data_IF_896548473684
#
_entry.id   IF_896548473684
#
_cell.length_a   1.000
_cell.length_b   1.000
_cell.length_c   1.000
_cell.angle_alpha   90.00
_cell.angle_beta   90.00
_cell.angle_gamma   90.00
#
_symmetry.space_group_name_H-M   'P 1'
#
loop_
_entity.id
_entity.type
_entity.pdbx_description
1 polymer ?
#
# COMPACT_ATOMS: atom_id res chain seq x y z
N UNK A 1 -2.18 -4.14 -13.45
CA UNK A 1 -1.74 -5.86 -13.20
C UNK A 1 -0.20 -5.51 -13.33
N UNK A 2 0.32 -7.17 -12.46
CA UNK A 2 2.02 -7.24 -12.78
C UNK A 2 1.55 -8.47 -13.09
N UNK A 3 1.25 -9.71 -13.00
CA UNK A 3 1.19 -10.61 -13.37
C UNK A 3 0.37 -11.39 -14.91
N UNK A 4 -0.98 -10.60 -14.90
CA UNK A 4 -2.17 -11.38 -15.70
C UNK A 4 -2.58 -10.59 -16.84
N UNK A 5 -1.43 -9.47 -17.21
CA UNK A 5 -1.28 -8.93 -18.18
C UNK A 5 -1.08 -9.73 -19.63
N UNK A 6 -0.06 -10.23 -19.71
CA UNK A 6 0.13 -11.55 -20.31
C UNK A 6 -0.97 -12.84 -20.78
N UNK A 7 -1.28 -13.03 -19.52
CA UNK A 7 -2.45 -14.02 -19.85
C UNK A 7 -4.42 -13.44 -20.30
N UNK A 8 -4.26 -12.43 -20.27
CA UNK A 8 -5.22 -12.07 -20.77
C UNK A 8 -5.00 -11.59 -22.13
N UNK A 9 -3.72 -11.26 -22.39
CA UNK A 9 -3.66 -10.94 -23.60
C UNK A 9 -3.94 -12.51 -25.05
N UNK A 10 -3.56 -13.62 -24.14
CA UNK A 10 -3.48 -14.74 -24.54
C UNK A 10 -4.38 -15.02 -24.74
N UNK A 11 -5.51 -14.92 -23.30
CA UNK A 11 -6.76 -15.10 -23.74
C UNK A 11 -7.97 -14.37 -25.22
N UNK A 12 -6.97 -13.51 -24.59
CA UNK A 12 -7.96 -12.36 -25.85
C UNK A 12 -7.82 -13.03 -27.12
N UNK A 13 -6.32 -13.29 -27.32
CA UNK A 13 -6.10 -14.29 -28.86
C UNK A 13 -6.60 -15.21 -28.88
N UNK A 14 -6.51 -16.12 -28.13
CA UNK A 14 -7.57 -17.88 -27.91
C UNK A 14 -8.99 -17.79 -28.17
N UNK A 15 -9.78 -16.57 -27.53
CA UNK A 15 -11.25 -16.17 -27.71
C UNK A 15 -11.19 -15.61 -29.33
N UNK A 16 -10.79 -14.65 -29.92
CA UNK A 16 -10.34 -14.18 -31.43
C UNK A 16 -10.34 -15.35 -32.39
N UNK A 17 -8.92 -15.87 -32.12
CA UNK A 17 -8.80 -16.95 -33.27
C UNK A 17 -9.94 -17.86 -34.07
N UNK A 18 -11.09 -17.67 -33.23
CA UNK A 18 -12.46 -18.87 -34.10
C UNK A 18 -12.75 -17.69 -34.95
N UNK A 19 -13.03 -16.43 -34.84
CA UNK A 19 -13.62 -15.48 -36.04
C UNK A 19 -12.31 -15.00 -36.71
N UNK A 20 -10.90 -14.73 -36.89
CA UNK A 20 -10.19 -14.33 -37.27
C UNK A 20 -9.59 -15.41 -38.60
N UNK A 21 -9.58 -16.44 -37.97
CA UNK A 21 -8.74 -17.84 -38.66
C UNK A 21 -9.42 -19.15 -38.17
N UNK A 22 -10.68 -19.61 -38.32
CA UNK A 22 -11.12 -21.24 -38.07
C UNK A 22 -9.88 -22.09 -38.30
N UNK A 23 -9.20 -21.83 -39.65
CA UNK A 23 -8.83 -22.96 -39.94
C UNK A 23 -6.92 -22.92 -39.66
N UNK A 24 -6.94 -22.15 -38.56
CA UNK A 24 -5.39 -22.37 -37.45
C UNK A 24 -5.20 -23.11 -36.83
N UNK A 25 -4.59 -24.44 -37.05
CA UNK A 25 -3.90 -25.51 -36.77
C UNK A 25 -2.97 -25.07 -36.52
N UNK A 26 -2.05 -26.12 -35.61
CA UNK A 26 -0.94 -26.81 -34.82
C UNK A 26 0.01 -25.74 -34.89
N UNK A 27 1.38 -25.37 -35.15
CA UNK A 27 2.60 -24.59 -34.83
C UNK A 27 1.92 -22.61 -34.81
N UNK A 28 1.04 -22.58 -36.20
CA UNK A 28 0.64 -20.95 -36.33
C UNK A 28 0.09 -20.63 -35.37
N UNK A 29 -1.07 -21.41 -35.11
CA UNK A 29 -2.14 -21.51 -33.95
C UNK A 29 -1.48 -20.97 -32.48
N UNK A 30 -0.47 -21.75 -31.94
CA UNK A 30 0.28 -21.18 -30.95
C UNK A 30 1.06 -19.96 -31.59
N UNK A 31 1.76 -19.96 -31.90
CA UNK A 31 2.87 -18.05 -32.49
C UNK A 31 1.43 -17.93 -32.50
N UNK A 32 0.25 -17.21 -32.96
CA UNK A 32 -0.94 -16.55 -32.27
C UNK A 32 -1.35 -16.21 -31.63
N UNK A 33 -1.16 -17.36 -30.26
CA UNK A 33 -1.92 -17.19 -29.09
C UNK A 33 -0.67 -16.57 -27.74
N UNK A 34 0.76 -16.82 -28.82
CA UNK A 34 1.54 -16.03 -28.00
C UNK A 34 1.99 -14.49 -28.61
N UNK A 35 1.53 -14.21 -29.71
CA UNK A 35 1.47 -13.16 -29.93
C UNK A 35 0.58 -12.31 -29.03
N UNK A 36 -0.27 -12.74 -28.70
CA UNK A 36 -1.36 -12.34 -28.10
C UNK A 36 -0.77 -11.96 -26.46
N UNK A 37 0.18 -12.99 -26.13
CA UNK A 37 0.63 -12.83 -24.93
C UNK A 37 1.77 -12.08 -24.62
N UNK A 38 2.42 -11.91 -25.81
CA UNK A 38 3.27 -10.99 -25.47
C UNK A 38 3.03 -9.44 -25.93
N UNK A 39 2.00 -9.45 -26.88
CA UNK A 39 1.27 -8.33 -26.85
C UNK A 39 0.52 -7.71 -25.58
N UNK A 40 0.22 -8.38 -24.85
CA UNK A 40 -0.46 -8.23 -23.71
C UNK A 40 0.54 -7.19 -22.83
N UNK A 41 2.07 -7.75 -22.75
CA UNK A 41 3.41 -7.29 -22.04
C UNK A 41 3.72 -5.59 -22.79
N UNK A 42 3.31 -5.90 -23.83
CA UNK A 42 4.14 -5.12 -24.63
C UNK A 42 4.42 -3.07 -24.14
N UNK A 43 2.93 -3.22 -23.45
CA UNK A 43 2.55 -1.27 -22.93
C UNK A 43 3.81 -1.14 -21.62
N UNK A 44 4.26 -2.03 -20.99
CA UNK A 44 4.75 -2.27 -19.69
C UNK A 44 6.49 -1.91 -20.24
N UNK A 45 6.85 -2.61 -21.42
CA UNK A 45 8.43 -2.29 -21.98
C UNK A 45 8.75 -1.07 -21.53
N UNK A 46 8.01 -0.10 -21.20
CA UNK A 46 8.65 1.39 -20.57
C UNK A 46 8.90 1.13 -19.37
N UNK A 47 8.47 -0.01 -18.33
CA UNK A 47 9.23 0.16 -16.83
C UNK A 47 10.85 -0.32 -17.00
N UNK A 48 11.01 -0.93 -18.42
CA UNK A 48 13.04 -0.60 -18.09
C UNK A 48 13.04 1.01 -18.41
N UNK A 49 12.44 1.56 -19.20
CA UNK A 49 12.77 3.00 -18.95
C UNK A 49 12.79 3.80 -17.63
N UNK A 50 11.72 3.37 -16.91
CA UNK A 50 11.43 3.90 -16.30
C UNK A 50 11.99 3.68 -14.38
N UNK A 51 12.60 2.43 -14.57
CA UNK A 51 13.33 1.97 -13.62
C UNK A 51 15.11 1.94 -13.89
N UNK A 52 15.01 2.01 -14.67
CA UNK A 52 17.16 2.44 -15.14
C UNK A 52 17.46 3.94 -15.58
N UNK A 53 16.13 4.94 -16.14
CA UNK A 53 16.62 6.18 -16.71
C UNK A 53 15.80 7.23 -15.37
N UNK A 54 14.75 7.18 -15.56
CA UNK A 54 14.04 7.83 -15.10
C UNK A 54 12.55 7.56 -14.46
N UNK A 55 12.53 7.73 -12.92
CA UNK A 55 11.66 7.68 -12.01
C UNK A 55 10.58 8.46 -11.30
N UNK A 56 11.16 9.91 -11.95
CA UNK A 56 10.20 10.87 -11.49
C UNK A 56 8.62 11.17 -11.37
N UNK A 57 8.14 10.35 -12.85
CA UNK A 57 6.74 10.47 -12.96
C UNK A 57 6.05 9.25 -13.24
N UNK A 58 4.61 8.69 -13.26
CA UNK A 58 4.49 7.53 -13.45
C UNK A 58 4.24 6.72 -14.49
N UNK A 59 5.31 5.45 -15.11
CA UNK A 59 5.31 5.33 -15.97
C UNK A 59 4.24 5.41 -16.96
N UNK A 60 2.60 4.87 -16.92
CA UNK A 60 1.62 5.17 -17.15
C UNK A 60 1.44 6.42 -18.26
N UNK A 61 2.30 7.26 -18.00
CA UNK A 61 2.39 9.04 -18.82
C UNK A 61 3.37 8.04 -20.18
N UNK A 62 3.70 7.17 -19.89
CA UNK A 62 4.84 7.06 -21.64
C UNK A 62 4.02 6.91 -22.44
N UNK A 63 4.01 6.94 -23.94
CA UNK A 63 3.11 7.05 -24.82
C UNK A 63 2.73 5.35 -25.22
N UNK A 64 3.97 4.35 -24.61
CA UNK A 64 3.55 3.36 -24.73
C UNK A 64 1.96 2.81 -24.25
N UNK A 65 1.65 3.81 -23.16
CA UNK A 65 0.10 3.50 -22.41
C UNK A 65 -0.61 4.30 -23.01
N UNK A 66 -0.79 4.37 -24.03
CA UNK A 66 -2.09 5.34 -24.83
C UNK A 66 -2.61 4.81 -25.85
N UNK A 67 -3.93 4.12 -26.13
CA UNK A 67 -4.18 3.87 -27.28
C UNK A 67 -4.46 4.39 -28.90
N UNK A 68 -4.35 5.10 -29.14
CA UNK A 68 -4.33 5.75 -30.18
C UNK A 68 -2.67 5.81 -30.85
N UNK A 69 -2.07 5.49 -29.91
CA UNK A 69 -0.38 4.98 -30.17
C UNK A 69 -0.79 4.04 -31.22
N UNK A 70 -0.88 2.67 -31.01
CA UNK A 70 -1.34 1.61 -31.27
C UNK A 70 -2.19 1.69 -32.55
N UNK A 71 -3.32 2.04 -32.00
CA UNK A 71 -4.43 2.43 -33.51
C UNK A 71 -3.87 3.08 -34.86
N UNK A 72 -2.50 3.79 -34.38
CA UNK A 72 -2.20 4.80 -35.70
C UNK A 72 -1.05 3.72 -36.22
N UNK A 73 -0.08 3.36 -35.64
CA UNK A 73 1.05 2.10 -36.20
C UNK A 73 -0.37 0.71 -36.81
N UNK A 74 -1.39 0.86 -36.07
CA UNK A 74 -2.05 -0.45 -36.86
C UNK A 74 -2.68 -0.59 -37.96
N UNK A 75 -3.48 1.03 -38.26
CA UNK A 75 -3.87 1.28 -39.57
C UNK A 75 -2.73 1.42 -40.41
N UNK A 76 -1.45 2.11 -40.45
CA UNK A 76 -0.51 2.13 -41.34
C UNK A 76 0.16 0.37 -41.83
N UNK A 77 0.42 -0.59 -40.56
CA UNK A 77 0.29 -2.05 -40.94
C UNK A 77 -0.56 -2.26 -41.88
N UNK A 78 -2.02 -2.06 -41.63
CA UNK A 78 -3.62 -2.75 -42.21
C UNK A 78 -3.13 -1.98 -43.81
N UNK A 79 -2.65 -0.58 -43.68
CA UNK A 79 -2.60 0.21 -45.19
C UNK A 79 -0.96 -0.46 -46.06
N UNK A 80 -0.24 -0.93 -45.17
CA UNK A 80 0.59 -1.36 -46.22
C UNK A 80 0.74 -2.69 -46.63
N UNK A 81 -0.17 -3.62 -45.83
CA UNK A 81 -0.71 -5.03 -46.10
C UNK A 81 -1.75 -5.19 -47.26
N UNK A 82 -2.70 -4.07 -47.33
CA UNK A 82 -3.44 -4.12 -48.27
C UNK A 82 -2.77 -3.44 -49.64
N UNK A 83 -1.92 -2.79 -49.73
CA UNK A 83 -1.23 -2.23 -50.39
C UNK A 83 -0.29 -3.55 -51.34
N UNK A 84 0.43 -3.98 -50.36
CA UNK A 84 1.27 -5.47 -51.17
C UNK A 84 0.58 -6.59 -51.38
N UNK A 85 -0.80 -6.38 -51.12
CA UNK A 85 -1.49 -7.33 -51.62
C UNK A 85 -1.65 -9.04 -50.45
N UNK A 86 -1.27 -8.71 -49.15
CA UNK A 86 -1.26 -9.68 -48.10
C UNK A 86 -1.66 -9.47 -46.81
N UNK A 87 -3.42 -9.72 -47.58
CA UNK A 87 -3.95 -9.67 -46.56
C UNK A 87 -4.53 -10.81 -45.50
N UNK A 88 -3.84 -11.82 -46.08
CA UNK A 88 -3.69 -13.13 -44.92
C UNK A 88 -2.85 -13.03 -43.81
N UNK A 89 -2.44 -11.63 -43.63
CA UNK A 89 -1.37 -11.38 -42.63
C UNK A 89 -1.88 -10.39 -41.47
N UNK A 90 -3.11 -9.77 -42.14
CA UNK A 90 -3.85 -9.01 -40.98
C UNK A 90 -4.40 -9.43 -39.54
N UNK A 91 -4.13 -10.55 -39.50
CA UNK A 91 -4.56 -11.66 -38.01
C UNK A 91 -3.15 -11.55 -37.09
N UNK A 92 -2.63 -11.24 -37.72
CA UNK A 92 -1.39 -10.65 -36.66
C UNK A 92 -0.81 -9.40 -35.82
N UNK A 93 -1.08 -8.53 -36.59
CA UNK A 93 -1.35 -7.15 -35.83
C UNK A 93 -2.78 -7.12 -35.60
N UNK A 94 -3.63 -7.20 -35.76
CA UNK A 94 -5.23 -7.42 -35.53
C UNK A 94 -4.92 -7.98 -33.89
N UNK A 95 -4.24 -9.45 -33.70
CA UNK A 95 -4.30 -9.73 -32.63
C UNK A 95 -3.64 -9.61 -31.82
N UNK A 96 -2.08 -8.75 -32.31
CA UNK A 96 -1.28 -7.95 -31.67
C UNK A 96 -1.88 -6.61 -30.75
N UNK A 97 -2.83 -6.16 -31.70
CA UNK A 97 -3.62 -4.75 -31.35
C UNK A 97 -4.38 -4.93 -30.01
N UNK A 98 -5.28 -6.08 -30.27
CA UNK A 98 -5.98 -6.41 -29.50
C UNK A 98 -5.73 -6.98 -27.93
N UNK A 99 -4.75 -7.95 -28.29
CA UNK A 99 -3.69 -7.80 -26.73
C UNK A 99 -3.40 -6.75 -26.73
N UNK A 100 -3.08 -5.49 -26.76
CA UNK A 100 -2.57 -4.21 -26.63
C UNK A 100 -3.55 -3.81 -25.62
N UNK A 101 -4.68 -3.42 -26.62
CA UNK A 101 -6.12 -3.29 -25.56
C UNK A 101 -6.69 -4.29 -24.64
N UNK A 102 -6.19 -5.39 -24.51
CA UNK A 102 -6.58 -6.21 -23.26
C UNK A 102 -5.81 -5.47 -22.00
N UNK A 103 -4.20 -5.06 -22.40
CA UNK A 103 -3.60 -4.50 -21.39
C UNK A 103 -4.09 -3.11 -20.78
N UNK A 104 -4.43 -2.28 -21.52
CA UNK A 104 -4.82 -1.20 -21.21
C UNK A 104 -5.92 -0.70 -20.74
N UNK A 105 -7.17 -1.94 -21.23
CA UNK A 105 -8.30 -2.40 -20.47
C UNK A 105 -8.07 -3.11 -18.85
N UNK A 106 -7.63 -3.86 -19.14
CA UNK A 106 -7.04 -4.12 -17.23
C UNK A 106 -6.73 -3.08 -16.41
N UNK A 107 -5.65 -2.55 -16.77
CA UNK A 107 -5.16 -1.43 -16.31
C UNK A 107 -6.05 -0.07 -16.28
N UNK A 108 -7.15 0.11 -16.89
CA UNK A 108 -7.76 0.81 -16.71
C UNK A 108 -9.46 0.38 -16.14
N UNK A 109 -9.29 -1.03 -15.28
CA UNK A 109 -10.27 -1.44 -14.38
C UNK A 109 -9.58 -0.97 -13.12
N UNK A 110 -8.27 -0.46 -12.95
CA UNK A 110 -7.40 -0.99 -11.34
C UNK A 110 -6.84 0.25 -11.18
N UNK A 111 -6.71 1.20 -12.20
CA UNK A 111 -5.81 1.92 -12.75
C UNK A 111 -6.68 2.87 -12.92
N UNK A 112 -5.85 3.76 -13.92
CA UNK A 112 -5.73 4.75 -15.12
C UNK A 112 -4.97 4.89 -15.90
N UNK A 113 -5.76 5.25 -17.29
CA UNK A 113 -5.33 5.29 -18.57
C UNK A 113 -5.26 6.56 -19.37
N UNK A 114 -4.38 7.23 -19.85
CA UNK A 114 -4.82 7.93 -20.74
C UNK A 114 -5.01 7.51 -22.61
N UNK A 115 -6.52 7.71 -22.41
CA UNK A 115 -7.32 6.77 -23.34
C UNK A 115 -7.22 7.87 -24.77
N UNK A 116 -7.30 9.13 -24.53
CA UNK A 116 -7.31 10.11 -25.24
C UNK A 116 -6.04 11.02 -25.97
N UNK A 117 -5.28 10.48 -25.47
CA UNK A 117 -3.63 11.01 -25.65
C UNK A 117 -3.70 10.89 -27.00
N UNK A 118 -2.76 11.92 -27.99
CA UNK A 118 -2.32 12.94 -27.77
C UNK A 118 -3.53 14.28 -27.72
N UNK A 119 -4.39 14.60 -27.83
CA UNK A 119 -5.53 15.20 -27.68
C UNK A 119 -6.08 15.96 -26.22
N UNK A 120 -5.68 15.09 -25.13
CA UNK A 120 -5.81 15.50 -23.93
C UNK A 120 -4.47 14.17 -23.06
N UNK A 121 -4.11 14.81 -21.92
CA UNK A 121 -3.15 14.28 -20.72
C UNK A 121 -3.95 13.80 -19.98
N UNK A 122 -5.18 13.47 -20.15
CA UNK A 122 -5.66 13.23 -18.98
C UNK A 122 -6.18 11.70 -18.16
N UNK A 123 -6.09 11.39 -17.20
CA UNK A 123 -5.94 9.69 -16.83
C UNK A 123 -7.33 9.46 -17.32
N UNK A 124 -8.14 8.83 -17.08
CA UNK A 124 -9.08 7.96 -16.92
C UNK A 124 -9.20 6.62 -16.48
N UNK A 125 -9.99 6.17 -15.57
CA UNK A 125 -10.30 4.74 -15.18
C UNK A 125 -11.82 4.17 -14.20
N UNK A 126 -12.05 3.40 -13.93
CA UNK A 126 -12.98 2.74 -12.80
C UNK A 126 -12.26 3.31 -11.42
N UNK A 127 -11.21 3.53 -11.28
CA UNK A 127 -10.44 3.75 -10.24
C UNK A 127 -10.76 5.71 -9.84
N UNK A 128 -11.01 6.08 -10.72
CA UNK A 128 -11.47 7.68 -10.48
C UNK A 128 -13.08 7.67 -9.95
N UNK A 129 -13.80 6.54 -10.20
CA UNK A 129 -14.89 6.72 -9.37
C UNK A 129 -15.08 6.80 -8.15
N UNK A 130 -14.48 8.09 -7.27
CA UNK A 130 -14.38 8.00 -5.96
C UNK A 130 -15.61 6.93 -5.18
N UNK A 131 -15.95 6.31 -5.01
CA UNK A 131 -16.54 5.43 -4.15
C UNK A 131 -15.44 4.65 -3.01
N UNK A 132 -15.31 5.80 -2.38
CA UNK A 132 -14.74 5.76 -0.69
C UNK A 132 -13.88 4.12 -0.52
N UNK A 133 -15.32 3.39 -0.23
CA UNK A 133 -14.86 1.87 0.11
C UNK A 133 -14.31 1.10 -1.24
N UNK A 134 -14.21 1.38 -2.23
CA UNK A 134 -13.16 0.71 -3.28
C UNK A 134 -12.06 0.80 -3.63
N UNK A 135 -11.70 1.74 -2.96
CA UNK A 135 -10.41 2.60 -2.89
C UNK A 135 -9.17 1.41 -2.21
N UNK A 136 -10.07 1.50 -0.41
CA UNK A 136 -9.15 0.71 -0.01
C UNK A 136 -8.87 -0.75 -0.34
N UNK A 137 -9.77 -1.41 -0.86
CA UNK A 137 -9.90 -2.55 -1.43
C UNK A 137 -9.05 -2.98 -3.07
N UNK A 138 -8.85 -1.99 -3.59
CA UNK A 138 -7.96 -1.98 -4.83
C UNK A 138 -7.34 -2.39 -4.93
N UNK A 139 -6.41 -2.93 -4.14
CA UNK A 139 -5.29 -3.96 -4.14
C UNK A 139 -5.40 -5.25 -4.06
N UNK A 140 -6.39 -5.47 -2.84
CA UNK A 140 -6.74 -6.73 -3.06
C UNK A 140 -7.83 -7.19 -4.20
N UNK A 141 -8.90 -6.55 -4.77
CA UNK A 141 -9.32 -6.43 -6.14
C UNK A 141 -8.35 -6.92 -7.30
N UNK A 142 -7.42 -6.36 -7.11
CA UNK A 142 -6.29 -5.94 -8.35
C UNK A 142 -5.85 -7.19 -8.47
N UNK A 143 -5.57 -8.08 -7.12
CA UNK A 143 -4.39 -9.68 -7.13
C UNK A 143 -5.89 -10.34 -7.07
N UNK A 144 -7.07 -10.60 -6.91
CA UNK A 144 -8.05 -11.25 -7.06
C UNK A 144 -8.20 -11.43 -8.81
N UNK A 145 -8.11 -10.62 -9.44
CA UNK A 145 -8.42 -10.12 -10.58
C UNK A 145 -7.50 -10.77 -11.79
N UNK A 146 -6.28 -10.75 -11.26
CA UNK A 146 -4.79 -11.30 -11.40
C UNK A 146 -5.06 -12.93 -11.52
N UNK A 147 -5.53 -13.16 -10.23
CA UNK A 147 -5.26 -14.55 -10.16
C UNK A 147 -6.55 -15.52 -11.16
N UNK A 148 -7.46 -14.51 -11.52
CA UNK A 148 -9.17 -15.06 -12.09
C UNK A 148 -7.92 -14.88 -13.77
N UNK A 149 -7.91 -14.65 -13.89
CA UNK A 149 -7.18 -14.45 -15.85
C UNK A 149 -5.98 -15.27 -15.17
N UNK A 150 -5.27 -15.77 -14.57
CA UNK A 150 -4.04 -16.35 -14.53
C UNK A 150 -4.58 -17.65 -14.38
N UNK A 151 -5.68 -17.71 -13.64
CA UNK A 151 -6.41 -19.41 -13.42
C UNK A 151 -7.38 -19.90 -14.97
N UNK A 152 -7.61 -18.96 -15.55
CA UNK A 152 -8.32 -19.24 -17.12
C UNK A 152 -7.64 -19.53 -17.96
N UNK A 153 -6.40 -18.89 -18.06
CA UNK A 153 -5.13 -19.02 -18.53
C UNK A 153 -4.56 -20.19 -18.85
N UNK A 154 -4.24 -20.61 -17.65
CA UNK A 154 -3.79 -21.74 -17.26
C UNK A 154 -4.83 -22.90 -17.52
N UNK A 155 -5.51 -22.75 -16.88
CA UNK A 155 -6.80 -23.96 -17.58
C UNK A 155 -7.10 -24.54 -18.90
N UNK A 156 -6.94 -23.12 -19.91
CA UNK A 156 -6.19 -23.18 -21.50
C UNK A 156 -5.57 -24.01 -21.57
N UNK A 157 -4.32 -23.85 -20.89
CA UNK A 157 -3.30 -24.14 -21.89
C UNK A 157 -3.48 -25.86 -20.65
N UNK A 158 -3.82 -26.17 -19.88
CA UNK A 158 -4.14 -27.35 -19.04
C UNK A 158 -4.58 -28.26 -20.30
N UNK A 159 -6.03 -27.79 -21.11
CA UNK A 159 -7.08 -28.52 -21.24
C UNK A 159 -5.86 -28.44 -23.29
N UNK A 160 -5.07 -28.00 -23.56
CA UNK A 160 -4.80 -27.80 -24.87
C UNK A 160 -3.88 -28.77 -24.86
N UNK A 161 -2.62 -28.60 -24.03
CA UNK A 161 -1.49 -29.52 -23.89
C UNK A 161 -1.71 -30.67 -23.30
N UNK A 162 -2.63 -30.91 -22.66
CA UNK A 162 -2.81 -32.69 -21.99
C UNK A 162 -3.18 -33.45 -23.09
N UNK A 163 -3.03 -34.96 -23.06
CA UNK A 163 -3.73 -35.90 -24.08
C UNK A 163 -4.85 -36.77 -23.62
N UNK A 164 -4.86 -36.98 -22.34
CA UNK A 164 -5.57 -37.61 -21.61
C UNK A 164 -6.44 -37.18 -20.63
N UNK A 165 -8.03 -37.82 -20.34
CA UNK A 165 -8.77 -37.03 -19.43
C UNK A 165 -8.16 -36.75 -18.20
N UNK A 166 -7.87 -38.28 -17.85
CA UNK A 166 -6.70 -38.32 -16.11
C UNK A 166 -6.07 -37.23 -16.03
N UNK A 167 -5.14 -36.73 -16.73
CA UNK A 167 -4.14 -35.69 -17.11
C UNK A 167 -4.83 -34.28 -16.79
N UNK A 168 -5.99 -33.84 -17.28
CA UNK A 168 -6.91 -33.31 -16.86
C UNK A 168 -7.46 -32.74 -15.86
N UNK A 169 -8.12 -33.68 -15.42
CA UNK A 169 -8.70 -33.62 -13.83
C UNK A 169 -7.56 -33.48 -12.90
N UNK A 170 -6.48 -34.14 -13.22
CA UNK A 170 -5.59 -34.20 -12.21
C UNK A 170 -4.66 -32.11 -12.04
N UNK A 171 -4.59 -32.06 -13.17
CA UNK A 171 -3.98 -30.79 -13.47
C UNK A 171 -4.82 -29.60 -13.53
N UNK A 172 -6.19 -29.76 -13.82
CA UNK A 172 -6.72 -28.66 -13.27
C UNK A 172 -7.51 -28.84 -11.79
N UNK A 173 -7.28 -29.94 -11.03
CA UNK A 173 -7.54 -29.76 -9.61
C UNK A 173 -6.56 -29.46 -8.87
N UNK A 174 -5.24 -29.68 -9.25
CA UNK A 174 -4.02 -29.16 -8.86
C UNK A 174 -4.39 -27.26 -8.95
N UNK A 175 -4.54 -27.15 -10.34
CA UNK A 175 -4.62 -25.62 -10.29
C UNK A 175 -5.63 -25.01 -9.15
N UNK A 176 -7.17 -25.51 -8.98
CA UNK A 176 -8.03 -25.02 -8.45
C UNK A 176 -7.37 -25.25 -7.16
N UNK A 177 -6.61 -26.07 -6.69
CA UNK A 177 -6.36 -25.93 -5.53
C UNK A 177 -5.37 -24.70 -4.77
N UNK A 178 -4.46 -24.78 -6.09
CA UNK A 178 -3.47 -23.22 -5.58
C UNK A 178 -3.94 -22.31 -5.82
N UNK A 179 -5.40 -21.95 -6.47
CA UNK A 179 -5.88 -20.58 -6.86
C UNK A 179 -6.73 -20.27 -5.61
N UNK A 180 -7.61 -21.82 -5.51
CA UNK A 180 -8.07 -21.53 -3.80
C UNK A 180 -6.99 -20.95 -2.40
N UNK A 181 -6.35 -21.99 -2.51
CA UNK A 181 -5.35 -21.36 -1.06
C UNK A 181 -4.48 -20.27 -1.44
N UNK A 182 -4.17 -19.64 -2.79
CA UNK A 182 -4.25 -18.06 -2.81
C UNK A 182 -4.93 -17.06 -2.48
N UNK A 183 -6.39 -17.15 -2.93
CA UNK A 183 -7.48 -16.46 -2.78
C UNK A 183 -7.61 -16.73 -0.89
N UNK A 184 -7.76 -17.59 -0.75
CA UNK A 184 -7.81 -17.78 1.33
C UNK A 184 -6.07 -16.92 1.74
N UNK A 185 -4.91 -17.14 1.33
CA UNK A 185 -3.94 -16.48 1.46
C UNK A 185 -4.28 -14.97 1.47
N UNK A 186 -4.63 -14.29 0.00
CA UNK A 186 -5.02 -13.06 0.03
C UNK A 186 -6.48 -12.68 0.64
N UNK A 187 -7.29 -12.91 1.21
CA UNK A 187 -8.33 -12.93 2.18
C UNK A 187 -7.88 -12.97 3.79
N UNK A 188 -6.71 -13.94 3.75
CA UNK A 188 -6.06 -13.44 5.17
C UNK A 188 -5.37 -12.75 5.81
N UNK A 189 -4.52 -12.28 4.34
CA UNK A 189 -3.78 -11.01 4.34
C UNK A 189 -4.80 -9.56 4.40
N UNK A 190 -5.83 -9.36 3.98
CA UNK A 190 -6.52 -8.43 3.99
C UNK A 190 -7.16 -7.96 4.90
N UNK A 191 -7.74 -8.84 5.87
CA UNK A 191 -7.90 -9.22 7.11
C UNK A 191 -7.22 -8.94 8.36
N UNK A 192 -5.82 -9.01 7.89
CA UNK A 192 -4.56 -9.08 8.84
C UNK A 192 -3.98 -8.25 8.43
N UNK A 193 -4.58 -6.57 7.74
CA UNK A 193 -3.72 -5.54 7.28
C UNK A 193 -3.99 -4.74 7.93
N UNK A 194 -3.35 -3.77 8.13
CA UNK A 194 -3.93 -2.05 8.75
C UNK A 194 -4.52 -1.36 7.11
N UNK A 195 -5.32 -1.17 7.21
CA UNK A 195 -6.19 -0.06 6.03
C UNK A 195 -6.48 1.32 6.73
N UNK A 196 -5.35 2.07 5.78
CA UNK A 196 -5.19 3.87 6.79
C UNK A 196 -6.78 4.57 6.19
N UNK A 197 -7.19 5.06 7.21
CA UNK A 197 -8.22 6.19 6.45
C UNK A 197 -8.22 7.61 5.82
N UNK A 198 -7.72 6.87 4.27
CA UNK A 198 -7.52 7.24 3.07
C UNK A 198 -8.20 9.13 2.83
N UNK A 199 -9.55 9.12 3.42
CA UNK A 199 -10.57 9.84 3.28
C UNK A 199 -9.90 11.06 4.51
N UNK A 200 -9.62 11.10 5.56
CA UNK A 200 -9.42 11.73 6.19
C UNK A 200 -7.81 12.13 6.22
N UNK A 201 -6.92 11.48 5.83
CA UNK A 201 -5.43 11.88 4.85
C UNK A 201 -5.18 12.69 4.03
N UNK A 202 -6.34 12.73 2.97
CA UNK A 202 -5.72 13.00 1.46
C UNK A 202 -7.27 14.42 1.95
N UNK A 203 -8.06 14.47 2.78
CA UNK A 203 -8.20 15.36 2.83
C UNK A 203 -8.07 17.18 3.00
N UNK A 204 -8.63 17.91 2.87
CA UNK A 204 -8.30 19.31 3.27
C UNK A 204 -9.34 19.77 4.25
N UNK A 205 -9.50 19.43 5.54
CA UNK A 205 -10.60 19.44 6.71
C UNK A 205 -10.75 21.29 6.74
N UNK A 206 -10.07 22.26 6.93
CA UNK A 206 -10.41 23.46 6.99
C UNK A 206 -10.14 24.16 5.94
N UNK A 207 -9.89 23.50 5.07
CA UNK A 207 -10.10 24.09 3.59
C UNK A 207 -8.71 25.46 2.96
N UNK A 208 -7.68 25.42 3.82
CA UNK A 208 -6.48 26.06 3.38
C UNK A 208 -6.04 25.88 2.37
N UNK A 209 -6.16 24.47 1.61
CA UNK A 209 -5.34 23.89 0.74
C UNK A 209 -3.64 23.49 0.73
N UNK A 210 -3.81 22.81 1.88
CA UNK A 210 -3.03 22.09 2.59
C UNK A 210 -3.82 20.47 2.65
N UNK A 211 -3.55 19.42 2.35
CA UNK A 211 -3.62 18.54 2.53
C UNK A 211 -3.37 17.50 4.03
N UNK A 212 -4.13 16.87 4.80
CA UNK A 212 -4.10 17.51 6.57
C UNK A 212 -2.92 16.50 6.82
N UNK A 213 -2.36 15.19 5.59
CA UNK A 213 -1.43 14.84 6.36
C UNK A 213 0.17 15.40 6.05
N UNK A 214 0.11 16.73 5.39
CA UNK A 214 1.09 17.91 5.36
C UNK A 214 0.86 19.08 5.82
N UNK A 215 -0.60 19.11 6.55
CA UNK A 215 -0.89 19.62 7.72
C UNK A 215 -0.44 20.15 9.12
N UNK A 216 -0.32 21.02 9.59
CA UNK A 216 0.53 21.40 11.25
C UNK A 216 -0.76 21.75 12.09
N UNK A 217 -1.79 22.49 11.07
CA UNK A 217 -3.12 22.86 12.11
C UNK A 217 -4.44 22.62 11.04
N UNK A 218 -4.91 21.54 11.27
CA UNK A 218 -5.81 20.37 10.19
C UNK A 218 -7.21 21.24 10.72
N UNK A 219 -7.55 21.79 11.60
CA UNK A 219 -9.19 22.28 12.11
C UNK A 219 -8.81 24.36 11.87
N UNK A 220 -7.48 24.49 11.51
CA UNK A 220 -7.43 25.69 11.25
C UNK A 220 -7.83 26.77 12.58
N UNK A 221 -7.84 26.49 13.96
CA UNK A 221 -7.87 27.00 14.94
C UNK A 221 -6.94 28.03 15.35
N UNK A 222 -5.61 27.64 14.78
CA UNK A 222 -4.27 28.51 14.94
C UNK A 222 -3.40 27.95 16.12
N UNK A 223 -3.53 26.79 16.39
CA UNK A 223 -2.68 25.96 17.82
C UNK A 223 -2.04 24.64 16.83
N UNK A 224 -0.67 24.43 17.17
CA UNK A 224 -0.08 23.50 16.25
C UNK A 224 -0.85 21.61 16.78
N UNK A 225 -0.77 21.23 15.84
CA UNK A 225 -1.63 19.96 16.32
C UNK A 225 -0.96 19.19 17.20
N UNK A 226 0.05 19.19 17.43
CA UNK A 226 1.00 18.86 18.42
C UNK A 226 0.98 19.15 19.77
N UNK A 227 0.37 20.53 20.15
CA UNK A 227 0.07 21.17 20.96
C UNK A 227 -1.31 21.17 21.87
N UNK A 228 -1.75 21.28 20.46
CA UNK A 228 -3.45 20.57 20.60
C UNK A 228 -4.03 19.64 21.04
N UNK A 229 -4.78 19.34 21.65
CA UNK A 229 -5.87 18.52 22.61
C UNK A 229 -7.17 17.55 21.41
N UNK A 230 -6.82 18.50 20.52
CA UNK A 230 -8.36 17.88 19.72
C UNK A 230 -8.27 18.62 18.11
N UNK A 231 -7.20 18.03 17.66
CA UNK A 231 -6.18 18.07 16.47
C UNK A 231 -7.25 18.39 15.22
N UNK A 232 -8.56 18.01 14.98
CA UNK A 232 -9.19 17.62 14.23
C UNK A 232 -10.57 18.40 14.20
N UNK A 233 -10.40 19.27 15.22
CA UNK A 233 -11.50 19.90 16.07
C UNK A 233 -13.35 19.20 15.98
N UNK A 234 -13.02 17.92 16.37
CA UNK A 234 -14.16 16.96 16.14
C UNK A 234 -15.14 16.88 17.32
N UNK A 235 -14.64 16.98 18.56
CA UNK A 235 -14.91 17.51 20.07
C UNK A 235 -14.35 16.19 20.74
N UNK A 236 -13.74 15.09 20.43
CA UNK A 236 -12.87 14.58 20.44
C UNK A 236 -11.54 14.28 20.77
N UNK A 237 -10.57 13.90 22.37
CA UNK A 237 -9.52 14.37 22.46
C UNK A 237 -8.62 13.76 21.82
N UNK A 238 -7.65 14.35 21.86
CA UNK A 238 -6.22 13.15 20.27
C UNK A 238 -5.80 11.70 21.62
N UNK A 239 -5.83 12.06 22.53
CA UNK A 239 -5.55 10.51 23.03
C UNK A 239 -6.44 9.56 23.29
N UNK A 240 -8.05 9.94 23.36
CA UNK A 240 -8.95 9.30 23.10
C UNK A 240 -9.26 8.54 21.88
N UNK A 241 -8.74 9.33 20.87
CA UNK A 241 -8.65 9.15 19.42
C UNK A 241 -8.01 7.77 19.01
N UNK A 242 -6.68 8.15 19.69
CA UNK A 242 -5.41 7.15 19.82
C UNK A 242 -6.18 5.49 20.44
N UNK A 243 -6.98 5.52 21.05
CA UNK A 243 -7.79 4.40 21.84
C UNK A 243 -8.44 3.83 20.63
N UNK A 244 -9.40 4.72 20.04
CA UNK A 244 -10.21 4.04 19.22
C UNK A 244 -9.57 3.62 18.21
N UNK A 245 -8.44 4.33 17.36
CA UNK A 245 -7.44 3.87 16.37
C UNK A 245 -6.50 2.94 16.62
N UNK A 246 -6.15 2.30 18.06
CA UNK A 246 -5.50 1.42 18.41
C UNK A 246 -6.17 0.02 18.41
N UNK A 247 -7.69 0.07 18.33
CA UNK A 247 -8.44 -1.15 17.87
C UNK A 247 -8.81 -1.61 16.58
N UNK A 248 -7.83 -0.20 15.49
CA UNK A 248 -8.13 -0.96 14.10
C UNK A 248 -6.64 -1.60 13.72
N UNK A 249 -5.48 -1.55 14.92
CA UNK A 249 -4.27 -1.98 14.40
C UNK A 249 -4.28 -3.74 15.11
N UNK A 250 -5.47 -4.21 16.09
CA UNK A 250 -5.22 -5.41 16.65
C UNK A 250 -5.90 -6.19 15.27
N UNK A 251 -4.92 -7.61 15.65
CA UNK A 251 -5.25 -8.74 14.48
C UNK A 251 -4.36 -8.62 12.93
N UNK A 252 -3.51 -6.98 13.25
CA UNK A 252 -2.46 -6.51 12.18
C UNK A 252 -1.47 -7.76 12.33
N UNK A 253 -0.75 -7.96 10.52
CA UNK A 253 0.62 -8.78 10.89
C UNK A 253 1.65 -8.19 11.27
N UNK A 254 2.69 -8.41 11.63
CA UNK A 254 3.87 -8.41 11.67
C UNK A 254 4.69 -8.07 10.49
N UNK A 255 5.62 -6.96 10.04
CA UNK A 255 6.03 -6.94 8.92
C UNK A 255 7.83 -7.45 9.21
N UNK A 256 7.69 -8.35 8.40
CA UNK A 256 9.48 -9.61 9.03
C UNK A 256 10.22 -9.09 7.99
N UNK A 257 9.99 -8.04 7.26
CA UNK A 257 11.57 -6.88 6.43
C UNK A 257 11.53 -5.93 7.48
N UNK A 258 11.03 -5.68 8.06
CA UNK A 258 10.90 -4.09 8.50
C UNK A 258 11.30 -2.93 8.16
N UNK A 259 10.37 -3.07 6.68
CA UNK A 259 10.60 -1.89 5.96
C UNK A 259 11.44 -2.07 4.99
N UNK A 260 12.09 -3.40 4.71
CA UNK A 260 12.98 -4.00 3.89
C UNK A 260 11.98 -4.14 2.34
N UNK A 261 12.74 -4.68 1.45
CA UNK A 261 12.24 -5.39 0.20
C UNK A 261 11.46 -4.06 -0.03
N UNK A 262 11.66 -3.14 -0.76
CA UNK A 262 11.22 -1.93 -1.10
C UNK A 262 9.96 -1.75 -0.42
N UNK A 263 9.64 -1.70 1.05
CA UNK A 263 9.17 -1.50 1.96
C UNK A 263 7.15 -2.24 1.68
N UNK A 264 7.52 -3.47 0.40
CA UNK A 264 6.20 -4.43 -0.10
C UNK A 264 5.63 -4.56 1.39
N UNK A 265 6.01 -5.13 2.52
CA UNK A 265 4.90 -5.78 3.45
C UNK A 265 4.49 -4.18 4.11
N UNK A 266 5.05 -3.68 4.16
CA UNK A 266 4.39 -2.04 5.31
C UNK A 266 3.38 -1.39 4.08
N UNK A 267 3.48 -1.01 2.90
CA UNK A 267 2.48 -0.38 1.70
C UNK A 267 1.32 -1.51 1.74
N UNK A 268 1.57 -2.87 1.87
CA UNK A 268 0.43 -4.05 2.20
C UNK A 268 -0.29 -3.71 3.37
N UNK A 269 -0.01 -2.81 5.08
CA UNK A 269 -0.28 -2.77 5.77
C UNK A 269 -0.14 -3.41 7.12
N UNK A 270 1.29 -4.18 6.73
CA UNK A 270 2.25 -4.56 7.73
C UNK A 270 2.73 -3.53 8.60
N UNK A 271 2.99 -4.19 10.12
CA UNK A 271 3.27 -3.17 10.69
C UNK A 271 4.46 -3.62 11.54
N UNK A 272 5.72 -2.47 12.19
CA UNK A 272 6.50 -3.01 13.20
C UNK A 272 6.06 -2.38 14.23
N UNK A 273 6.60 -2.41 15.79
CA UNK A 273 6.60 -1.79 16.70
C UNK A 273 7.34 -0.14 16.31
N UNK A 274 7.87 0.06 15.80
CA UNK A 274 8.11 1.34 15.35
C UNK A 274 7.52 2.16 14.36
N UNK A 275 6.74 1.59 13.58
CA UNK A 275 5.80 1.82 12.51
C UNK A 275 4.26 2.47 14.16
N UNK A 276 4.46 1.74 14.79
CA UNK A 276 2.51 2.10 15.15
C UNK A 276 2.70 3.01 16.09
N UNK A 277 3.84 3.81 16.25
CA UNK A 277 3.72 4.87 16.82
C UNK A 277 3.71 6.11 16.20
N UNK A 278 4.46 6.21 14.99
CA UNK A 278 4.14 7.72 13.55
C UNK A 278 2.19 6.82 13.15
N UNK A 279 1.88 5.96 13.10
CA UNK A 279 0.94 5.74 12.40
C UNK A 279 -0.28 6.31 13.60
N UNK A 280 -0.16 6.09 14.59
CA UNK A 280 -1.22 6.52 15.59
C UNK A 280 -1.34 7.49 15.76
N UNK A 281 0.02 8.38 15.96
CA UNK A 281 -0.04 9.99 16.17
C UNK A 281 -0.56 10.57 14.67
N UNK A 282 -0.15 10.05 13.41
CA UNK A 282 -0.84 10.49 12.00
C UNK A 282 -2.17 10.57 12.26
N UNK A 283 -2.43 9.74 12.82
CA UNK A 283 -4.43 9.60 12.64
C UNK A 283 -4.81 10.53 13.48
N UNK A 284 -4.19 10.81 14.47
CA UNK A 284 -4.58 12.18 15.76
C UNK A 284 -4.41 13.48 14.86
N UNK A 285 -3.81 13.63 13.50
CA UNK A 285 -2.97 14.82 13.17
C UNK A 285 -1.82 14.83 13.29
N UNK A 286 -1.07 14.06 13.92
CA UNK A 286 0.86 14.23 14.31
C UNK A 286 1.28 13.81 13.75
N UNK A 287 2.25 14.48 12.16
CA UNK A 287 2.78 14.23 11.84
C UNK A 287 4.08 13.84 11.75
N UNK A 288 4.65 12.87 12.83
CA UNK A 288 6.42 12.95 13.92
C UNK A 288 7.58 13.03 12.70
N UNK A 289 6.80 12.55 11.50
CA UNK A 289 7.99 13.63 10.09
C UNK A 289 8.72 15.00 10.32
N UNK A 290 7.50 15.44 10.04
CA UNK A 290 7.11 16.98 10.09
C UNK A 290 7.89 17.28 11.51
N UNK A 291 7.35 17.13 12.53
CA UNK A 291 7.84 17.36 14.13
C UNK A 291 9.61 17.16 13.95
N UNK A 292 9.79 16.00 13.76
CA UNK A 292 11.05 15.90 13.79
C UNK A 292 11.69 16.70 12.94
N UNK A 293 11.41 17.19 11.74
CA UNK A 293 12.23 18.07 10.81
C UNK A 293 12.14 19.38 11.20
N UNK A 294 11.38 19.99 11.82
CA UNK A 294 11.12 21.13 12.77
C UNK A 294 12.37 21.29 13.42
N UNK A 295 12.07 20.42 14.38
CA UNK A 295 13.06 19.92 15.67
C UNK A 295 14.43 20.01 14.94
N UNK A 296 14.77 18.97 14.22
CA UNK A 296 16.21 19.04 13.87
C UNK A 296 16.61 20.20 13.46
N UNK A 297 15.39 21.01 12.49
CA UNK A 297 16.19 22.29 12.11
C UNK A 297 16.84 23.39 13.25
N UNK A 298 16.38 23.16 14.03
CA UNK A 298 16.35 24.08 15.31
C UNK A 298 17.95 23.09 16.22
N UNK A 299 17.59 22.42 16.42
CA UNK A 299 18.74 21.60 17.07
C UNK A 299 18.69 19.86 16.69
N UNK A 300 19.79 19.65 15.92
CA UNK A 300 20.10 18.55 15.15
C UNK A 300 20.93 17.57 16.45
N UNK A 301 21.08 18.26 17.29
CA UNK A 301 22.18 17.20 18.63
C UNK A 301 21.15 16.00 19.15
N UNK A 302 21.84 14.84 19.42
CA UNK A 302 21.32 13.67 19.59
C UNK A 302 20.69 12.97 18.68
N UNK A 303 20.00 13.44 17.56
CA UNK A 303 19.97 12.73 16.28
C UNK A 303 20.34 11.49 16.11
N UNK A 304 20.16 10.53 15.64
CA UNK A 304 20.78 9.18 15.04
C UNK A 304 20.88 9.70 13.46
N UNK A 305 19.33 9.82 12.74
CA UNK A 305 19.09 9.72 11.30
C UNK A 305 18.91 11.18 10.63
N UNK A 306 18.88 11.48 9.74
CA UNK A 306 18.85 12.88 9.10
C UNK A 306 17.53 13.33 8.18
N UNK A 307 16.86 13.89 7.95
CA UNK A 307 15.01 14.23 7.71
C UNK A 307 15.81 13.76 5.80
N UNK A 308 16.50 13.75 5.55
CA UNK A 308 16.69 13.06 3.97
C UNK A 308 17.00 11.53 4.50
N UNK A 309 17.09 10.75 5.42
CA UNK A 309 16.83 9.30 5.40
C UNK A 309 15.30 9.01 5.56
N UNK A 310 15.04 7.87 4.63
CA UNK A 310 13.60 6.94 4.33
C UNK A 310 13.20 6.64 6.30
N UNK A 311 14.28 6.01 7.26
CA UNK A 311 14.21 5.48 8.26
C UNK A 311 14.19 6.69 9.52
N UNK A 312 13.83 8.06 8.65
CA UNK A 312 14.26 8.95 9.98
C UNK A 312 13.41 9.27 10.98
N UNK A 313 11.64 9.03 10.44
CA UNK A 313 10.90 9.18 11.55
C UNK A 313 10.18 7.77 12.38
N UNK A 314 10.86 6.95 11.66
CA UNK A 314 10.71 4.72 12.03
C UNK A 314 11.89 4.90 13.38
N UNK A 315 12.90 5.92 13.50
CA UNK A 315 13.90 5.51 14.31
C UNK A 315 13.38 5.87 15.80
N UNK A 316 13.32 4.64 16.44
CA UNK A 316 12.88 4.95 17.84
C UNK A 316 13.98 6.04 18.93
N UNK A 317 15.07 6.48 18.35
CA UNK A 317 16.42 7.43 18.83
C UNK A 317 15.96 8.19 18.30
N UNK A 318 15.69 9.06 17.60
CA UNK A 318 15.01 10.10 16.90
C UNK A 318 13.95 10.59 17.89
N UNK A 319 13.31 9.60 17.64
CA UNK A 319 11.42 10.15 18.89
C UNK A 319 11.87 10.02 19.88
N UNK A 320 12.86 9.08 20.91
CA UNK A 320 13.60 9.57 22.33
C UNK A 320 14.35 11.09 22.11
N UNK A 321 15.32 11.58 20.90
CA UNK A 321 15.69 12.28 21.11
C UNK A 321 14.67 13.98 20.89
N UNK A 322 13.51 13.34 20.08
CA UNK A 322 12.20 14.47 19.85
C UNK A 322 11.77 14.73 20.91
N UNK A 323 11.52 13.96 21.99
CA UNK A 323 10.59 13.80 23.02
C UNK A 323 11.39 14.29 24.00
N UNK A 324 12.89 14.20 23.69
CA UNK A 324 13.88 14.72 25.35
C UNK A 324 13.95 16.27 24.85
N UNK A 325 14.59 16.61 23.68
CA UNK A 325 14.05 18.33 23.43
C UNK A 325 12.93 19.36 23.36
N UNK A 326 11.62 18.05 24.16
CA UNK A 326 10.63 19.07 24.10
C UNK A 326 10.59 19.11 25.64
N UNK A 327 11.26 18.25 26.85
CA UNK A 327 11.68 18.10 27.70
C UNK A 327 9.76 17.28 28.24
N UNK A 328 10.06 16.71 27.59
CA UNK A 328 8.65 16.00 27.60
C UNK A 328 8.83 14.10 27.91
N UNK A 329 9.99 13.54 27.83
CA UNK A 329 11.00 12.75 28.46
C UNK A 329 11.43 12.50 29.80
N UNK A 330 10.48 11.82 30.47
CA UNK A 330 10.42 11.09 31.81
C UNK A 330 11.71 9.69 32.07
N UNK A 331 12.69 9.54 33.10
CA UNK A 331 13.25 8.76 33.30
C UNK A 331 13.62 9.24 34.87
N UNK A 332 14.00 7.29 34.89
CA UNK A 332 15.09 7.53 36.54
C UNK A 332 13.84 7.57 37.38
N UNK A 333 13.79 8.73 38.36
CA UNK A 333 13.11 8.82 39.60
C UNK A 333 11.35 9.07 38.71
N UNK A 334 11.53 10.23 37.44
CA UNK A 334 10.18 10.92 37.71
C UNK A 334 9.37 9.87 36.56
N UNK A 335 9.78 8.36 35.91
CA UNK A 335 9.33 7.91 35.75
C UNK A 335 8.58 6.45 37.21
N UNK A 336 9.35 6.88 38.33
CA UNK A 336 9.19 5.69 38.76
C UNK A 336 7.50 6.32 39.72
N UNK A 337 7.64 7.47 39.85
CA UNK A 337 6.51 8.27 40.28
C UNK A 337 5.30 9.00 39.49
N UNK A 338 5.38 8.77 38.32
CA UNK A 338 5.13 9.33 37.33
C UNK A 338 3.75 8.21 36.74
N UNK A 339 2.42 8.76 36.87
CA UNK A 339 1.36 7.86 36.17
C UNK A 339 1.47 7.76 34.55
N UNK A 340 0.96 6.45 34.05
CA UNK A 340 0.29 5.96 32.94
C UNK A 340 -0.61 6.85 32.07
N UNK A 341 -0.76 7.33 31.30
CA UNK A 341 -1.57 8.41 30.57
C UNK A 341 -1.83 7.37 28.81
N UNK A 342 -3.00 7.71 28.75
CA UNK A 342 -3.38 7.81 27.29
C UNK A 342 -2.57 8.14 25.95
N UNK A 343 -1.54 7.34 25.14
CA UNK A 343 -1.00 8.25 24.12
C UNK A 343 0.72 8.03 24.30
N UNK A 344 0.91 7.95 26.17
CA UNK A 344 2.07 7.43 25.96
C UNK A 344 3.22 6.47 25.37
N UNK A 345 4.05 7.24 25.23
CA UNK A 345 5.15 6.40 24.70
C UNK A 345 6.03 5.90 25.19
N UNK A 346 6.25 4.63 25.49
CA UNK A 346 6.88 3.67 26.64
C UNK A 346 8.19 2.96 25.52
N UNK A 347 9.38 3.68 26.51
CA UNK A 347 10.81 2.85 25.64
C UNK A 347 11.38 1.77 26.69
N UNK A 348 11.26 0.58 26.39
CA UNK A 348 11.77 -0.71 27.19
C UNK A 348 13.06 -1.06 27.29
N UNK A 349 13.70 -1.63 28.37
CA UNK A 349 15.05 -2.10 28.44
C UNK A 349 15.23 -2.99 27.15
N UNK A 350 14.92 -3.75 26.35
CA UNK A 350 15.06 -4.33 25.07
C UNK A 350 15.52 -3.42 23.92
N UNK A 351 14.85 -2.35 23.66
CA UNK A 351 14.77 -1.07 22.62
C UNK A 351 13.67 -1.49 22.24
N UNK A 352 12.09 -1.98 22.85
CA UNK A 352 11.35 -1.82 21.96
C UNK A 352 10.18 -0.72 22.45
N UNK A 353 9.35 -0.29 21.96
CA UNK A 353 8.79 0.83 21.78
C UNK A 353 6.86 0.62 21.74
N UNK A 354 6.12 0.96 22.72
CA UNK A 354 4.82 0.98 22.60
C UNK A 354 4.00 1.50 22.90
N UNK A 355 3.04 1.98 22.52
CA UNK A 355 1.68 3.33 23.05
C UNK A 355 1.12 2.60 23.76
N UNK A 356 0.41 3.24 24.70
CA UNK A 356 -0.37 3.08 25.89
C UNK A 356 -1.59 3.70 25.94
N UNK A 357 -2.50 2.52 25.01
CA UNK A 357 -3.84 2.52 24.10
C UNK A 357 -5.20 2.46 25.29
N UNK A 358 -4.84 2.09 26.44
CA UNK A 358 -6.30 2.01 27.18
C UNK A 358 -5.94 1.33 28.68
N UNK A 359 -7.14 1.18 30.07
CA UNK A 359 -6.34 0.97 31.45
C UNK A 359 -8.08 0.16 31.08
N UNK A 360 -7.79 -0.88 32.55
CA UNK A 360 -8.43 -2.14 32.65
C UNK A 360 -9.28 -1.06 33.93
N UNK A 361 -10.26 -1.83 34.11
CA UNK A 361 -11.24 -1.57 35.45
C UNK A 361 -10.63 -1.40 36.63
N UNK A 362 -9.23 -1.79 36.93
CA UNK A 362 -8.65 -1.54 38.13
C UNK A 362 -7.08 -0.37 38.21
N UNK A 363 -7.46 0.45 36.67
CA UNK A 363 -6.51 1.33 36.23
C UNK A 363 -5.38 0.75 35.95
N UNK A 364 -5.06 -0.72 35.52
CA UNK A 364 -3.59 -0.86 34.66
C UNK A 364 -3.59 -0.83 33.32
N UNK A 365 -2.78 -0.28 33.12
CA UNK A 365 -2.17 0.06 31.48
C UNK A 365 -1.86 -0.75 30.61
N UNK A 366 -2.13 -1.17 29.88
CA UNK A 366 -2.27 -1.84 28.55
C UNK A 366 -2.37 -1.13 27.04
N UNK A 367 -1.01 -1.59 26.59
CA UNK A 367 -0.30 -1.59 25.47
C UNK A 367 -0.69 -1.90 24.32
N UNK A 368 -0.92 -1.36 23.30
CA UNK A 368 -0.61 -1.84 21.28
C UNK A 368 0.97 -2.92 21.50
N UNK A 369 1.13 -3.98 21.26
CA UNK A 369 2.27 -4.59 20.86
C UNK A 369 2.31 -5.55 20.00
N UNK A 370 3.49 -5.14 19.18
CA UNK A 370 3.60 -5.73 17.55
C UNK A 370 5.05 -6.95 18.01
N UNK A 371 4.81 -8.04 18.04
CA UNK A 371 6.20 -8.53 18.01
C UNK A 371 6.29 -10.01 16.45
N UNK A 372 6.96 -10.04 16.16
CA UNK A 372 7.50 -10.73 15.29
C UNK A 372 6.63 -11.77 14.80
N UNK A 373 6.25 -12.64 15.69
CA UNK A 373 6.19 -14.04 15.88
C UNK A 373 4.37 -14.48 16.13
N UNK A 374 3.76 -13.11 16.69
CA UNK A 374 2.30 -12.89 16.59
C UNK A 374 1.34 -11.33 15.71
N UNK A 375 0.41 -11.40 15.68
CA UNK A 375 -0.38 -10.25 15.12
C UNK A 375 -0.36 -9.31 16.29
N UNK A 376 -0.91 -7.96 15.62
CA UNK A 376 -0.65 -7.26 16.91
C UNK A 376 -2.27 -7.09 18.05
N UNK A 377 -1.51 -6.68 19.09
CA UNK A 377 -2.50 -6.91 20.06
C UNK A 377 -2.35 -6.58 21.57
N UNK A 378 -3.62 -5.98 22.13
CA UNK A 378 -3.27 -5.21 23.14
C UNK A 378 -2.95 -5.82 24.37
N UNK A 379 -1.95 -5.68 25.54
CA UNK A 379 -1.33 -6.39 26.66
C UNK A 379 -1.05 -5.23 27.52
N UNK A 380 -1.49 -6.12 28.98
CA UNK A 380 -0.71 -5.07 30.36
C UNK A 380 0.45 -5.14 29.91
N UNK A 381 1.38 -3.32 30.19
CA UNK A 381 2.19 -2.96 30.71
C UNK A 381 3.36 -3.96 31.07
N UNK A 382 2.46 -4.65 32.41
CA UNK A 382 3.65 -5.74 33.03
C UNK A 382 3.62 -7.34 32.17
N UNK A 383 3.04 -7.44 31.38
CA UNK A 383 3.05 -8.87 30.70
C UNK A 383 4.00 -8.25 29.54
N UNK A 384 3.90 -7.17 28.99
CA UNK A 384 5.41 -6.66 27.87
C UNK A 384 6.71 -6.43 28.84
N UNK A 385 6.50 -6.21 29.83
CA UNK A 385 7.63 -6.23 30.80
C UNK A 385 8.68 -7.25 31.03
N UNK A 386 7.72 -8.68 30.95
CA UNK A 386 8.26 -10.01 30.95
C UNK A 386 9.21 -10.08 29.43
N UNK A 387 8.75 -9.65 28.61
CA UNK A 387 8.75 -10.25 27.52
C UNK A 387 9.99 -9.23 26.87
N UNK A 388 10.45 -8.00 27.41
CA UNK A 388 10.94 -6.73 26.67
C UNK A 388 11.93 -6.31 27.58
N UNK A 389 11.89 -6.47 28.77
CA UNK A 389 12.90 -6.21 30.11
C UNK A 389 11.71 -4.61 30.96
N UNK A 390 12.00 -4.03 31.89
CA UNK A 390 11.35 -3.05 32.26
C UNK A 390 11.56 -1.76 31.92
N UNK A 391 10.01 -0.80 31.95
CA UNK A 391 9.92 0.61 31.38
C UNK A 391 11.32 1.19 31.66
N UNK A 392 12.28 2.05 30.67
CA UNK A 392 13.42 2.68 31.19
C UNK A 392 13.32 3.74 31.16
N UNK A 393 11.95 4.80 29.80
CA UNK A 393 11.16 5.99 29.36
C UNK A 393 10.26 5.94 29.49
N UNK A 394 9.88 7.31 29.42
CA UNK A 394 8.19 7.11 29.02
C UNK A 394 7.87 8.87 28.65
N UNK A 395 7.46 8.95 26.96
CA UNK A 395 7.35 10.14 26.51
C UNK A 395 5.75 10.38 26.30
N UNK A 396 5.59 11.98 26.80
CA UNK A 396 4.33 12.36 27.67
C UNK A 396 3.75 13.58 26.11
N UNK A 397 3.40 12.74 24.99
CA UNK A 397 3.20 13.27 23.86
C UNK A 397 1.86 14.10 23.79
N UNK A 398 0.79 13.34 23.95
CA UNK A 398 -0.21 13.76 24.21
C UNK A 398 -1.18 14.31 25.73
N UNK A 399 0.01 14.65 26.29
CA UNK A 399 -0.36 14.81 27.76
C UNK A 399 -0.87 16.20 28.14
N UNK A 400 -1.86 17.10 28.26
CA UNK A 400 -2.10 18.64 28.73
C UNK A 400 -1.33 18.76 30.24
N UNK A 401 0.07 19.30 30.02
CA UNK A 401 1.04 19.97 30.63
C UNK A 401 1.00 18.97 32.17
N UNK A 402 2.19 18.78 32.85
CA UNK A 402 2.10 17.86 34.36
C UNK A 402 1.17 18.20 35.08
N UNK A 403 0.29 17.10 35.32
CA UNK A 403 -0.54 17.06 36.20
C UNK A 403 -0.17 17.45 37.52
N UNK A 404 1.42 17.94 38.14
CA UNK A 404 1.73 18.61 39.42
C UNK A 404 2.35 20.21 38.96
N UNK A 405 1.78 21.19 39.50
CA UNK A 405 2.86 22.39 39.75
C UNK A 405 3.44 21.54 40.89
N UNK A 406 4.80 21.89 40.79
CA UNK A 406 5.97 21.57 41.57
C UNK A 406 5.41 22.67 43.22
N UNK A 407 4.94 22.35 44.03
CA UNK A 407 4.78 22.35 45.42
C UNK A 407 6.17 22.83 45.59
N UNK A 408 6.70 24.00 45.20
CA UNK A 408 7.66 24.90 46.05
C UNK A 408 7.30 24.90 47.99
#
# INVERSE_FOLDING_TARGET
MIFAHGPAGFLTAWTLQKSLSPALVGRKRWWLLMTGFVAGIFPDIDLFFYYFVDASGSHRQFITHTPVFYLVIFTVIVIGLWLFKRRSWLIWPGVFLFGVMSHLLTDAILAQVMFFYPFTDNFYGLSDLAMVGFSEKLFFINFLVEGVFCFFFFYVLIWELTKTVKQRWIFTGVLGIVFLSGVTMLTYIDLHTYHTNFGFYYNDLDADGIPNFEDRDIDGDGELNIDDLDSDGDGESNPFEITTHAEGFVGVLYDPTNGGMAQIPARLGLVTNEDIVRRLYTLVGINLRDEFSVDYSLNASGYELTPQDSQFDRSKHNLQTWIEHRGLLETGEELKVGRYQLGDVLFFQSGYVAVTTSFDNKGQAMVLDVQKHRPALERYVTDVEQDEGSVVARGKLLSAAPLFEKQD
#
